data_IF_340245242293
#
_entry.id   IF_340245242293
#
_cell.length_a   1.000
_cell.length_b   1.000
_cell.length_c   1.000
_cell.angle_alpha   90.00
_cell.angle_beta   90.00
_cell.angle_gamma   90.00
#
_symmetry.space_group_name_H-M   'P 1'
#
loop_
_entity.id
_entity.type
_entity.pdbx_description
1 polymer ?
#
# COMPACT_ATOMS: atom_id res chain seq x y z
N UNK A 1 -12.34 -13.81 10.96
CA UNK A 1 -11.05 -14.30 10.17
C UNK A 1 -10.60 -13.73 9.16
N UNK A 2 -11.90 -14.15 7.69
CA UNK A 2 -11.70 -14.35 5.82
C UNK A 2 -11.30 -12.69 5.64
N UNK A 3 -11.68 -12.20 6.31
CA UNK A 3 -11.52 -10.52 5.81
C UNK A 3 -10.02 -10.01 5.89
N UNK A 4 -9.84 -10.33 7.30
CA UNK A 4 -8.08 -9.90 7.29
C UNK A 4 -6.98 -10.79 6.24
N UNK A 5 -7.42 -12.36 6.05
CA UNK A 5 -6.50 -12.99 4.83
C UNK A 5 -6.81 -13.04 3.65
N UNK A 6 -7.78 -11.79 3.19
CA UNK A 6 -8.25 -11.53 1.95
C UNK A 6 -7.29 -10.09 1.51
N UNK A 7 -7.54 -8.93 2.73
CA UNK A 7 -6.39 -8.28 2.90
C UNK A 7 -5.33 -8.51 2.49
N UNK A 8 -4.66 -9.67 2.84
CA UNK A 8 -3.26 -10.21 3.27
C UNK A 8 -3.16 -10.24 1.70
N UNK A 9 -3.57 -11.04 1.35
CA UNK A 9 -3.45 -11.30 -0.26
C UNK A 9 -3.86 -10.00 -0.87
N UNK A 10 -4.13 -9.07 -0.52
CA UNK A 10 -4.30 -8.01 -1.06
C UNK A 10 -2.94 -7.28 -1.42
N UNK A 11 -2.22 -7.20 0.01
CA UNK A 11 -1.34 -6.17 0.27
C UNK A 11 -0.34 -7.18 -0.36
N UNK A 12 -0.18 -8.71 -0.62
CA UNK A 12 0.87 -9.50 -1.22
C UNK A 12 0.60 -9.24 -2.67
N UNK A 13 -0.24 -8.79 -3.06
CA UNK A 13 -0.46 -8.56 -4.63
C UNK A 13 0.30 -7.30 -4.64
N UNK A 14 -0.38 -6.05 -4.04
CA UNK A 14 0.56 -4.52 -3.97
C UNK A 14 1.74 -4.68 -3.40
N UNK A 15 2.38 -5.35 -2.77
CA UNK A 15 3.84 -5.64 -2.95
C UNK A 15 4.93 -5.95 -4.54
N UNK A 16 4.02 -7.03 -4.77
CA UNK A 16 4.60 -7.51 -6.20
C UNK A 16 4.06 -6.58 -7.51
N UNK A 17 3.32 -5.80 -7.58
CA UNK A 17 3.01 -4.70 -8.30
C UNK A 17 4.08 -3.45 -8.39
N UNK A 18 4.27 -2.98 -6.63
CA UNK A 18 5.82 -2.00 -6.35
C UNK A 18 6.90 -2.62 -6.97
N UNK A 19 7.50 -3.86 -6.67
CA UNK A 19 8.80 -4.28 -7.55
C UNK A 19 8.65 -4.22 -9.01
N UNK A 20 7.44 -4.73 -9.48
CA UNK A 20 7.03 -4.28 -11.03
C UNK A 20 7.41 -3.30 -11.62
N UNK A 21 6.50 -2.33 -10.81
CA UNK A 21 6.68 -0.41 -11.22
C UNK A 21 8.14 -0.19 -11.21
N UNK A 22 9.24 -0.55 -9.84
CA UNK A 22 10.48 -0.04 -9.29
C UNK A 22 11.39 -0.75 -10.96
N UNK A 23 10.84 -2.02 -11.44
CA UNK A 23 11.71 -2.71 -12.03
C UNK A 23 12.00 -1.98 -13.51
N UNK A 24 10.62 -1.76 -13.69
CA UNK A 24 10.12 -0.29 -15.27
C UNK A 24 10.91 0.52 -15.15
N UNK A 25 10.98 1.42 -13.93
CA UNK A 25 11.41 2.50 -13.80
C UNK A 25 13.05 2.43 -13.78
N UNK A 26 13.82 1.41 -13.56
CA UNK A 26 14.80 1.36 -13.62
C UNK A 26 15.36 0.66 -14.93
N UNK A 27 14.93 0.26 -15.93
CA UNK A 27 14.62 -0.02 -17.23
C UNK A 27 14.46 0.87 -18.50
N UNK A 28 13.57 1.91 -18.32
CA UNK A 28 13.16 2.65 -18.89
C UNK A 28 13.86 3.90 -19.11
N UNK A 29 14.35 4.28 -20.23
CA UNK A 29 15.23 5.46 -20.25
C UNK A 29 14.50 6.89 -20.98
N UNK A 30 12.91 6.42 -21.09
CA UNK A 30 11.80 7.85 -21.37
C UNK A 30 11.39 8.84 -19.42
N UNK A 31 11.49 9.56 -19.89
CA UNK A 31 11.40 10.81 -18.54
C UNK A 31 10.26 10.64 -17.94
N UNK A 32 8.96 10.93 -19.11
CA UNK A 32 7.87 11.19 -19.01
C UNK A 32 7.37 9.48 -18.29
N UNK A 33 7.72 8.86 -18.79
CA UNK A 33 6.76 7.27 -18.72
C UNK A 33 7.33 6.70 -16.99
N UNK A 34 8.98 7.45 -16.88
CA UNK A 34 9.28 7.13 -15.83
C UNK A 34 8.59 8.13 -14.33
N UNK A 35 8.09 9.25 -14.93
CA UNK A 35 7.63 9.86 -14.09
C UNK A 35 6.26 10.06 -14.14
N UNK A 36 5.12 8.81 -14.89
CA UNK A 36 4.04 8.48 -14.87
C UNK A 36 4.32 6.99 -13.82
N UNK A 37 5.08 6.57 -14.07
CA UNK A 37 5.53 5.37 -13.01
C UNK A 37 5.93 5.76 -11.43
N UNK A 38 6.43 6.34 -11.39
CA UNK A 38 6.56 7.42 -10.28
C UNK A 38 5.45 7.56 -9.33
N UNK A 39 4.43 8.10 -10.16
CA UNK A 39 3.12 8.66 -9.56
C UNK A 39 1.89 7.70 -9.28
N UNK A 40 2.44 6.44 -10.31
CA UNK A 40 1.59 5.56 -10.39
C UNK A 40 1.78 4.60 -8.49
N UNK A 41 3.47 4.51 -8.56
CA UNK A 41 3.73 3.97 -7.34
C UNK A 41 3.51 4.37 -5.77
N UNK A 42 3.57 5.94 -6.00
CA UNK A 42 2.83 6.65 -4.97
C UNK A 42 1.57 6.92 -4.45
N UNK A 43 0.55 5.92 -5.28
CA UNK A 43 -0.44 5.73 -5.41
C UNK A 43 -0.89 4.32 -4.84
N UNK A 44 -0.11 3.26 -5.32
CA UNK A 44 0.29 2.17 -4.61
C UNK A 44 0.66 2.27 -3.57
N UNK A 45 1.19 3.15 -3.04
CA UNK A 45 1.75 3.21 -1.40
C UNK A 45 0.57 3.34 -0.42
N UNK A 46 -0.16 4.60 -1.45
CA UNK A 46 -1.46 5.21 -0.29
C UNK A 46 -2.71 4.25 -0.22
N UNK A 47 -2.80 3.55 -1.26
CA UNK A 47 -3.45 2.05 -1.28
C UNK A 47 -3.19 1.13 0.02
N UNK A 48 -1.76 0.88 -0.21
CA UNK A 48 -1.47 -0.25 0.70
C UNK A 48 -1.30 -0.01 2.20
N UNK A 49 -1.42 1.53 2.51
CA UNK A 49 -1.25 2.18 3.64
C UNK A 49 -2.90 1.81 4.30
N UNK A 50 -3.55 2.42 3.12
CA UNK A 50 -5.03 1.96 3.41
C UNK A 50 -5.44 0.60 4.09
N UNK A 51 -4.94 -0.29 2.93
CA UNK A 51 -5.07 -2.16 3.13
C UNK A 51 -4.98 -2.75 4.68
N UNK A 52 -3.52 -1.66 5.20
CA UNK A 52 -2.53 -1.98 6.68
C UNK A 52 -3.94 -1.71 7.56
N UNK A 53 -4.45 0.03 7.10
CA UNK A 53 -4.97 0.68 8.50
C UNK A 53 -6.64 -0.69 8.68
N UNK A 54 -7.62 -1.17 7.41
CA UNK A 54 -8.13 -1.44 6.97
C UNK A 54 -7.90 -3.13 7.51
N UNK A 55 -6.93 -3.46 7.67
CA UNK A 55 -6.69 -4.89 8.33
C UNK A 55 -6.21 -4.71 10.01
N UNK A 56 -5.94 -4.03 10.34
CA UNK A 56 -5.79 -3.51 11.56
C UNK A 56 -7.18 -3.54 12.73
N UNK A 57 -7.52 -2.58 11.65
CA UNK A 57 -9.49 -2.86 11.91
C UNK A 57 -9.68 -3.68 12.40
N UNK A 58 -9.86 -5.07 11.14
CA UNK A 58 -10.81 -6.10 11.12
C UNK A 58 -9.88 -7.51 12.26
N UNK A 59 -8.45 -6.75 12.12
CA UNK A 59 -8.23 -7.78 13.43
C UNK A 59 -8.75 -7.02 15.30
N UNK A 60 -9.14 -6.11 15.12
CA UNK A 60 -9.62 -5.61 16.20
C UNK A 60 -8.89 -4.55 17.23
N UNK A 61 -7.47 -4.29 16.13
CA UNK A 61 -5.99 -3.20 16.66
C UNK A 61 -7.10 -2.17 16.20
N UNK A 62 -7.78 -1.61 17.15
CA UNK A 62 -7.66 -0.36 17.30
C UNK A 62 -6.63 0.89 17.92
N UNK A 63 -5.92 1.79 16.76
CA UNK A 63 -5.14 2.49 17.45
C UNK A 63 -5.97 2.98 18.80
N UNK A 64 -5.01 3.03 19.93
CA UNK A 64 -5.88 3.59 21.15
C UNK A 64 -5.65 4.92 20.92
N UNK A 65 -6.95 5.79 20.75
CA UNK A 65 -7.19 7.25 21.29
C UNK A 65 -6.71 7.32 22.53
N UNK A 66 -5.37 7.56 22.35
CA UNK A 66 -4.82 8.74 23.84
C UNK A 66 -5.90 9.76 23.67
N UNK A 67 -7.07 9.17 24.65
CA UNK A 67 -7.83 10.30 25.48
C UNK A 67 -7.11 11.39 26.11
N UNK A 68 -7.13 12.48 25.16
CA UNK A 68 -6.58 14.01 25.70
C UNK A 68 -7.31 13.90 26.75
N UNK A 69 -7.07 13.85 27.88
CA UNK A 69 -7.45 14.50 29.05
C UNK A 69 -7.27 15.91 29.14
N UNK A 70 -8.16 16.73 29.53
CA UNK A 70 -8.41 18.17 29.96
C UNK A 70 -8.01 18.42 30.98
#
# INVERSE_FOLDING_TARGET
>A
MKQAEKISQALEKADKLEKSIEDLVREIDDYDLQRLLKKIDAQLMDAQHNLILAKRLAEGVSPTRKRRRK
#
